data_IF_505257287321
#
_entry.id   IF_505257287321
#
_cell.length_a   1.000
_cell.length_b   1.000
_cell.length_c   1.000
_cell.angle_alpha   90.00
_cell.angle_beta   90.00
_cell.angle_gamma   90.00
#
_symmetry.space_group_name_H-M   'P 1'
#
loop_
_entity.id
_entity.type
_entity.pdbx_description
1 polymer ?
#
# COMPACT_ATOMS: atom_id res chain seq x y z
N UNK A 1 -14.42 -0.27 -8.47
CA UNK A 1 -13.84 -0.12 -7.49
C UNK A 1 -12.54 0.56 -6.97
N UNK A 2 -12.10 1.40 -5.87
CA UNK A 2 -11.25 1.44 -5.08
C UNK A 2 -10.35 0.44 -4.57
N UNK A 3 -9.21 -0.16 -4.31
CA UNK A 3 -8.45 -0.87 -4.03
C UNK A 3 -7.45 -0.45 -2.98
N UNK A 4 -7.24 -0.64 -1.83
CA UNK A 4 -6.27 -0.86 -1.15
C UNK A 4 -5.68 -1.72 0.14
N UNK A 5 -4.56 -2.03 0.56
CA UNK A 5 -3.85 -2.45 1.33
C UNK A 5 -3.02 -2.52 1.96
N UNK A 6 -2.53 -3.98 2.87
CA UNK A 6 -1.92 -4.14 4.20
C UNK A 6 -0.66 -4.96 3.59
N UNK A 7 0.55 -4.03 3.21
CA UNK A 7 1.80 -4.94 2.77
C UNK A 7 2.20 -5.10 4.06
N UNK A 8 2.57 -6.78 3.80
CA UNK A 8 3.94 -6.77 5.35
C UNK A 8 3.88 -8.33 5.29
N UNK A 9 4.42 -8.88 5.96
CA UNK A 9 4.47 -10.58 6.60
C UNK A 9 5.63 -10.89 8.15
N UNK A 10 4.61 -12.15 8.74
CA UNK A 10 3.08 -12.41 8.15
C UNK A 10 2.15 -11.59 8.85
N UNK A 11 0.67 -12.07 8.30
CA UNK A 11 -0.08 -10.83 8.62
C UNK A 11 -0.99 -11.13 9.23
N UNK A 12 -1.51 -12.55 9.34
CA UNK A 12 -2.13 -13.29 10.52
C UNK A 12 -3.76 -12.53 10.16
N UNK A 13 -4.07 -12.69 10.79
CA UNK A 13 -5.28 -11.90 11.00
C UNK A 13 -5.18 -10.44 10.89
N UNK A 14 -5.52 -10.01 9.88
CA UNK A 14 -5.07 -8.41 9.95
C UNK A 14 -6.79 -7.37 10.43
N UNK A 15 -6.50 -6.93 11.62
CA UNK A 15 -7.42 -6.09 12.28
C UNK A 15 -7.41 -5.01 11.09
N UNK A 16 -6.67 -4.18 10.27
CA UNK A 16 -7.19 -3.03 9.47
C UNK A 16 -7.84 -3.59 8.33
N UNK A 17 -7.87 -5.44 7.91
CA UNK A 17 -8.56 -5.31 6.85
C UNK A 17 -10.35 -5.18 7.10
N UNK A 18 -10.38 -6.14 8.46
CA UNK A 18 -12.09 -6.29 9.00
C UNK A 18 -12.44 -4.33 9.12
N UNK A 19 -11.79 -3.88 9.78
CA UNK A 19 -11.58 -2.79 10.20
C UNK A 19 -12.08 -1.84 8.88
N UNK A 20 -11.68 -1.75 7.94
CA UNK A 20 -11.56 -0.58 6.56
C UNK A 20 -13.00 -1.21 5.59
N UNK A 21 -12.99 -2.47 5.46
CA UNK A 21 -14.23 -2.98 4.99
C UNK A 21 -15.32 -2.63 5.94
N UNK A 22 -15.33 -3.07 7.28
CA UNK A 22 -16.67 -2.48 7.67
C UNK A 22 -16.86 -0.90 7.24
N UNK A 23 -16.03 -0.40 7.52
CA UNK A 23 -16.38 1.42 7.36
C UNK A 23 -16.62 1.53 6.34
N UNK A 24 -16.00 0.83 4.91
CA UNK A 24 -16.67 1.11 3.68
C UNK A 24 -17.95 0.79 3.72
N UNK A 25 -18.18 -0.42 3.93
CA UNK A 25 -19.71 -0.82 3.98
C UNK A 25 -20.40 0.28 4.58
N UNK A 26 -20.31 0.46 5.66
CA UNK A 26 -20.89 1.32 6.69
C UNK A 26 -21.25 2.67 5.76
N UNK A 27 -20.03 3.58 5.21
CA UNK A 27 -20.05 4.74 4.54
C UNK A 27 -20.54 4.61 3.32
N UNK A 28 -21.18 2.93 2.99
CA UNK A 28 -21.16 2.98 1.23
C UNK A 28 -19.97 3.64 0.56
N UNK A 29 -19.05 3.30 0.77
CA UNK A 29 -17.82 3.21 -0.26
C UNK A 29 -17.45 2.38 -0.92
N UNK A 30 -17.69 2.65 -2.15
CA UNK A 30 -17.47 1.83 -3.06
C UNK A 30 -15.72 1.49 -3.47
N UNK A 31 -15.16 0.67 -2.22
CA UNK A 31 -13.41 0.32 -2.01
C UNK A 31 -13.68 -1.34 -1.24
N UNK A 32 -12.42 -1.69 -1.93
CA UNK A 32 -12.15 -2.83 -0.48
C UNK A 32 -10.48 -2.68 -0.15
N UNK A 33 -10.93 -3.14 0.88
CA UNK A 33 -9.29 -3.29 1.84
C UNK A 33 -8.69 -4.73 1.66
N UNK A 34 -7.65 -5.09 1.04
CA UNK A 34 -6.92 -6.60 1.09
C UNK A 34 -5.62 -6.57 1.70
N UNK A 35 -5.09 -7.92 2.10
CA UNK A 35 -4.00 -8.26 2.69
C UNK A 35 -2.95 -8.77 1.60
N UNK A 36 -1.90 -7.94 1.62
CA UNK A 36 -0.96 -8.27 0.86
C UNK A 36 0.42 -9.28 1.92
N UNK A 37 0.43 -10.09 1.65
CA UNK A 37 1.36 -10.89 2.41
C UNK A 37 2.23 -11.69 1.75
N UNK A 38 3.41 -10.97 1.37
CA UNK A 38 4.58 -10.98 0.70
C UNK A 38 5.24 -12.07 1.55
N UNK A 39 6.11 -13.19 1.36
CA UNK A 39 6.95 -13.54 2.06
C UNK A 39 8.46 -12.47 1.53
N UNK A 40 8.65 -12.06 0.14
CA UNK A 40 9.96 -11.04 -0.24
C UNK A 40 9.50 -9.62 -0.53
N UNK A 41 10.23 -8.40 -0.09
CA UNK A 41 9.41 -7.53 -0.90
C UNK A 41 9.79 -7.71 -2.38
N UNK A 42 10.40 -8.11 -2.75
CA UNK A 42 10.07 -7.95 -4.49
C UNK A 42 9.24 -8.59 -5.40
N UNK A 43 8.29 -9.38 -4.38
CA UNK A 43 6.70 -9.55 -4.63
C UNK A 43 6.18 -8.33 -4.85
N UNK A 44 6.57 -7.28 -4.49
CA UNK A 44 5.74 -6.41 -4.48
C UNK A 44 5.59 -5.31 -6.13
N UNK A 45 6.11 -5.91 -7.24
CA UNK A 45 6.12 -5.59 -8.29
C UNK A 45 4.74 -6.46 -8.60
N UNK A 46 4.70 -7.72 -8.25
CA UNK A 46 3.77 -8.61 -8.67
C UNK A 46 2.45 -8.31 -7.92
N UNK A 47 2.57 -7.77 -6.93
CA UNK A 47 1.36 -7.25 -6.24
C UNK A 47 0.84 -6.04 -7.39
N UNK A 48 1.41 -5.20 -7.52
CA UNK A 48 0.83 -4.22 -8.06
C UNK A 48 0.51 -4.07 -9.77
N UNK A 49 1.34 -5.21 -10.07
CA UNK A 49 0.41 -5.80 -11.85
C UNK A 49 -0.28 -6.42 -11.67
N UNK A 50 -0.36 -7.19 -10.34
CA UNK A 50 -1.60 -8.28 -10.52
C UNK A 50 -2.96 -7.10 -9.95
N UNK A 51 -2.70 -5.88 -9.45
CA UNK A 51 -4.09 -4.60 -8.84
C UNK A 51 -3.71 -3.72 -9.44
N UNK A 52 -3.98 -3.33 -10.72
CA UNK A 52 -3.98 -2.32 -11.57
C UNK A 52 -4.76 -0.91 -10.70
N UNK A 53 -5.65 -1.53 -10.41
CA UNK A 53 -6.56 -0.62 -9.52
C UNK A 53 -6.72 -0.37 -8.04
N UNK A 54 -5.14 -0.33 -7.96
CA UNK A 54 -4.34 -0.23 -6.25
C UNK A 54 -3.90 1.19 -6.23
N UNK A 55 -5.07 1.99 -5.32
CA UNK A 55 -4.76 3.18 -5.03
C UNK A 55 -3.94 3.53 -3.55
N UNK A 56 -3.74 2.24 -3.24
CA UNK A 56 -2.98 2.75 -1.41
C UNK A 56 -2.70 1.33 -0.94
N UNK A 57 -1.42 1.80 -0.32
CA UNK A 57 -0.88 0.47 0.64
C UNK A 57 -0.68 1.37 2.08
N UNK A 58 -0.97 0.35 2.76
CA UNK A 58 -0.44 1.12 4.36
C UNK A 58 1.23 -0.16 4.51
N UNK A 59 1.49 -0.04 4.87
CA UNK A 59 3.17 -0.78 4.77
C UNK A 59 3.37 -1.27 6.69
N UNK A 60 3.38 -2.15 7.00
CA UNK A 60 3.67 -3.00 8.21
C UNK A 60 5.12 -3.89 8.15
N UNK A 61 5.49 -4.32 9.14
CA UNK A 61 6.54 -4.93 9.29
C UNK A 61 6.84 -6.41 8.00
N UNK A 62 8.02 -6.56 7.85
CA UNK A 62 9.29 -5.96 7.87
C UNK A 62 9.69 -4.97 6.74
N UNK A 63 8.87 -4.35 5.76
CA UNK A 63 8.85 -3.77 4.82
C UNK A 63 8.75 -2.17 5.19
N UNK A 64 8.49 -1.67 5.38
CA UNK A 64 8.98 0.19 6.12
C UNK A 64 9.79 0.68 5.17
N UNK A 65 11.34 0.30 5.52
CA UNK A 65 12.65 0.13 4.76
C UNK A 65 12.67 -0.50 3.75
N UNK A 66 12.52 -1.98 3.48
CA UNK A 66 13.17 -2.23 2.79
C UNK A 66 12.18 -1.60 1.30
N UNK A 67 11.00 -1.34 1.29
CA UNK A 67 10.20 -0.99 0.20
C UNK A 67 10.64 0.63 -0.70
N UNK A 68 11.26 1.21 0.04
CA UNK A 68 11.84 2.65 -0.36
C UNK A 68 12.48 2.52 -1.54
N UNK A 69 13.46 1.34 -2.38
CA UNK A 69 14.54 1.83 -3.26
C UNK A 69 12.96 1.24 -4.58
N UNK A 70 12.04 0.56 -4.21
CA UNK A 70 10.62 0.35 -5.02
C UNK A 70 9.61 2.22 -5.43
N UNK A 71 10.26 2.63 -4.91
CA UNK A 71 9.06 4.12 -4.43
C UNK A 71 9.86 5.48 -5.40
N UNK A 72 8.86 5.98 -6.30
CA UNK A 72 9.53 7.40 -6.81
C UNK A 72 9.60 8.66 -6.01
N UNK A 73 8.99 8.33 -4.98
CA UNK A 73 8.89 9.82 -3.89
C UNK A 73 9.00 9.46 -2.53
N UNK A 74 9.51 10.29 -1.85
CA UNK A 74 8.76 9.73 -0.36
C UNK A 74 8.97 11.65 -0.24
N UNK A 75 8.03 11.86 1.26
CA UNK A 75 7.61 13.03 2.08
C UNK A 75 8.91 13.30 2.39
N UNK A 76 8.62 14.58 3.06
CA UNK A 76 9.76 15.10 4.24
C UNK A 76 10.02 14.27 5.52
N UNK A 77 9.00 14.02 6.07
CA UNK A 77 9.33 13.18 7.37
C UNK A 77 9.73 11.77 7.11
N UNK A 78 9.04 10.55 5.49
CA UNK A 78 9.49 9.90 5.54
C UNK A 78 10.86 9.68 5.11
N UNK A 79 11.49 10.84 4.64
CA UNK A 79 12.46 10.77 4.25
C UNK A 79 14.00 11.14 5.28
N UNK A 80 13.25 11.82 5.83
CA UNK A 80 14.12 11.83 7.68
C UNK A 80 14.31 10.55 8.48
N UNK A 81 13.15 9.99 8.75
CA UNK A 81 12.88 8.77 9.74
C UNK A 81 13.34 7.67 8.92
N UNK A 82 13.57 7.24 7.59
CA UNK A 82 14.14 6.34 6.70
C UNK A 82 13.18 5.18 6.45
N UNK A 83 11.63 5.75 7.08
CA UNK A 83 10.56 4.54 7.15
C UNK A 83 9.06 5.37 6.43
N UNK A 84 8.46 3.99 5.87
CA UNK A 84 6.92 4.33 5.07
C UNK A 84 5.93 3.41 5.92
N UNK A 85 5.27 4.20 6.09
CA UNK A 85 3.71 3.76 6.85
C UNK A 85 2.15 3.95 5.64
N UNK A 86 3.02 4.43 4.41
CA UNK A 86 1.73 4.41 3.50
C UNK A 86 2.66 4.67 2.32
N UNK A 87 1.50 3.85 1.35
CA UNK A 87 2.19 4.58 -0.21
C UNK A 87 0.53 4.85 -0.69
N UNK A 88 0.89 6.01 -1.21
CA UNK A 88 -0.60 6.61 -2.28
C UNK A 88 0.04 6.28 -3.68
N UNK A 89 -0.90 5.76 -4.54
CA UNK A 89 -0.83 5.27 -6.10
C UNK A 89 -1.43 6.21 -7.00
N UNK A 90 -0.80 7.00 -7.64
CA UNK A 90 -1.21 7.76 -8.53
C UNK A 90 -0.77 7.91 -10.55
N UNK A 91 -1.67 7.93 -10.89
CA UNK A 91 -1.59 7.76 -12.63
C UNK A 91 -1.38 9.24 -13.35
N UNK A 92 -0.12 9.48 -13.75
CA UNK A 92 0.31 10.41 -14.44
C UNK A 92 -0.52 10.29 -15.57
N UNK A 93 0.16 11.75 -16.37
CA UNK A 93 -0.30 11.80 -18.16
C UNK A 93 0.47 10.59 -18.74
N UNK A 94 -0.26 10.08 -19.48
CA UNK A 94 0.09 8.29 -20.46
C UNK A 94 -0.50 7.69 -19.73
N UNK A 95 -1.33 7.23 -18.54
CA UNK A 95 -1.15 6.62 -17.50
C UNK A 95 0.23 6.03 -16.90
N UNK A 96 1.01 6.65 -16.92
CA UNK A 96 2.05 6.40 -15.73
C UNK A 96 2.23 6.30 -14.57
N UNK A 97 2.19 5.36 -13.88
CA UNK A 97 1.96 5.09 -12.52
C UNK A 97 3.24 5.38 -11.55
N UNK A 98 3.01 6.53 -9.91
CA UNK A 98 3.97 6.94 -9.65
C UNK A 98 3.55 6.43 -7.84
N UNK A 99 4.47 5.86 -7.36
CA UNK A 99 4.68 5.55 -6.02
C UNK A 99 4.83 6.94 -5.30
N UNK A 100 4.28 7.54 -4.40
CA UNK A 100 4.40 8.37 -3.11
C UNK A 100 4.36 7.79 -1.77
N UNK A 101 5.48 8.09 -0.97
CA UNK A 101 5.26 7.56 0.12
C UNK A 101 5.63 8.10 1.48
N UNK A 102 4.63 8.34 2.35
CA UNK A 102 4.49 8.83 3.67
C UNK A 102 4.78 8.28 4.64
N UNK A 103 5.38 9.28 5.73
CA UNK A 103 5.53 8.58 7.28
C UNK A 103 4.52 8.84 8.01
#
# INVERSE_FOLDING_TARGET
>A
MQKYGLLGYPLGHSFSKTYFNQKFEAEKIDAEYLNFEIPSIKEIKNVIKENPELNGLNVTIPYKEQVIPYLDDLDDDARQIGAVNVIKFTKGLFGKLKLKAYN
#
